data_IF_360691225900
#
_entry.id   IF_360691225900
#
_cell.length_a   1.000
_cell.length_b   1.000
_cell.length_c   1.000
_cell.angle_alpha   90.00
_cell.angle_beta   90.00
_cell.angle_gamma   90.00
#
_symmetry.space_group_name_H-M   'P 1'
#
loop_
_entity.id
_entity.type
_entity.pdbx_description
1 polymer ?
#
# COMPACT_ATOMS: atom_id res chain seq x y z
N UNK A 1 75.30 -11.54 48.31
CA UNK A 1 74.89 -10.61 47.22
C UNK A 1 73.55 -11.19 46.25
N UNK A 2 74.24 -12.18 45.92
CA UNK A 2 73.59 -13.28 44.52
C UNK A 2 72.18 -13.75 44.80
N UNK A 3 72.35 -14.37 46.06
CA UNK A 3 70.75 -15.02 46.31
C UNK A 3 69.39 -13.79 46.45
N UNK A 4 69.99 -12.76 46.61
CA UNK A 4 68.39 -11.71 47.31
C UNK A 4 68.54 -10.96 45.47
N UNK A 5 69.64 -11.11 44.43
CA UNK A 5 69.15 -11.16 43.10
C UNK A 5 68.39 -11.89 42.09
N UNK A 6 68.64 -13.36 42.73
CA UNK A 6 68.27 -14.50 41.81
C UNK A 6 66.59 -14.90 42.01
N UNK A 7 66.23 -14.43 44.11
CA UNK A 7 65.09 -14.35 44.12
C UNK A 7 64.53 -12.68 43.47
N UNK A 8 64.68 -12.11 43.59
CA UNK A 8 64.13 -10.52 42.63
C UNK A 8 63.74 -11.19 41.15
N UNK A 9 64.80 -11.39 40.54
CA UNK A 9 64.61 -11.78 39.06
C UNK A 9 63.48 -12.98 38.73
N UNK A 10 63.49 -14.21 40.00
CA UNK A 10 62.63 -15.07 40.06
C UNK A 10 61.67 -14.52 39.93
N UNK A 11 60.68 -13.46 40.93
CA UNK A 11 59.74 -12.91 41.32
C UNK A 11 58.91 -12.52 39.15
N UNK A 12 60.23 -11.39 39.07
CA UNK A 12 60.15 -10.76 37.39
C UNK A 12 59.44 -11.47 36.69
N UNK A 13 59.96 -12.46 36.83
CA UNK A 13 59.88 -13.88 35.40
C UNK A 13 58.38 -14.08 35.94
N UNK A 14 58.08 -14.63 37.13
CA UNK A 14 56.70 -14.99 37.54
C UNK A 14 55.21 -13.94 37.03
N UNK A 15 55.71 -12.99 37.54
CA UNK A 15 54.94 -11.84 36.98
C UNK A 15 54.33 -11.57 35.70
N UNK A 16 55.84 -11.71 35.18
CA UNK A 16 55.75 -11.48 33.45
C UNK A 16 54.90 -12.75 32.80
N UNK A 17 55.39 -14.10 33.75
CA UNK A 17 54.32 -15.75 33.42
C UNK A 17 53.00 -15.13 33.26
N UNK A 18 52.95 -14.46 34.23
CA UNK A 18 50.94 -14.69 34.89
C UNK A 18 50.32 -13.14 34.05
N UNK A 19 51.34 -12.42 33.87
CA UNK A 19 50.61 -11.00 32.53
C UNK A 19 50.69 -11.98 31.56
N UNK A 20 51.61 -12.28 30.92
CA UNK A 20 51.24 -13.13 29.38
C UNK A 20 50.16 -13.66 29.72
N UNK A 21 49.75 -14.79 30.91
CA UNK A 21 48.85 -16.00 30.67
C UNK A 21 47.51 -14.83 30.97
N UNK A 22 47.77 -13.86 31.39
CA UNK A 22 46.41 -13.15 31.61
C UNK A 22 45.84 -12.54 30.49
N UNK A 23 46.95 -12.17 29.87
CA UNK A 23 47.05 -11.24 28.28
C UNK A 23 45.96 -12.76 27.46
N UNK A 24 46.52 -13.78 27.16
CA UNK A 24 46.55 -14.74 26.43
C UNK A 24 44.74 -15.35 26.75
N UNK A 25 44.23 -15.75 27.84
CA UNK A 25 42.79 -15.95 28.41
C UNK A 25 41.84 -14.46 27.67
N UNK A 26 42.05 -13.49 27.92
CA UNK A 26 41.13 -12.37 27.17
C UNK A 26 41.29 -12.42 25.96
N UNK A 27 42.71 -13.06 25.06
CA UNK A 27 42.69 -13.05 24.02
C UNK A 27 41.79 -13.86 23.54
N UNK A 28 41.82 -14.96 23.92
CA UNK A 28 40.84 -15.86 23.61
C UNK A 28 39.62 -15.95 23.77
N UNK A 29 39.10 -15.35 25.18
CA UNK A 29 37.62 -14.56 25.20
C UNK A 29 37.35 -13.99 24.28
N UNK A 30 38.22 -13.33 23.88
CA UNK A 30 37.84 -11.83 22.87
C UNK A 30 37.26 -12.30 21.59
N UNK A 31 38.18 -13.84 21.24
CA UNK A 31 37.98 -14.11 19.87
C UNK A 31 36.39 -15.31 20.10
N UNK A 32 36.50 -16.22 20.90
CA UNK A 32 35.37 -16.90 21.45
C UNK A 32 34.03 -15.83 21.14
N UNK A 33 34.18 -14.44 21.81
CA UNK A 33 33.31 -13.68 21.83
C UNK A 33 33.06 -13.14 20.30
N UNK A 34 33.78 -12.81 19.31
CA UNK A 34 34.10 -12.66 18.13
C UNK A 34 33.26 -13.34 17.01
N UNK A 35 33.94 -14.86 17.11
CA UNK A 35 32.83 -16.13 16.78
C UNK A 35 32.10 -15.99 17.10
N UNK A 36 31.49 -16.38 17.91
CA UNK A 36 30.17 -15.69 18.14
C UNK A 36 28.90 -14.97 17.84
N UNK A 37 29.57 -13.88 17.83
CA UNK A 37 28.82 -12.77 17.28
C UNK A 37 28.79 -12.53 15.65
N UNK A 38 30.00 -13.32 15.28
CA UNK A 38 30.14 -13.46 13.66
C UNK A 38 29.49 -14.91 13.12
N UNK A 39 28.98 -15.71 13.95
CA UNK A 39 27.72 -16.74 13.93
C UNK A 39 26.05 -15.97 13.94
N UNK A 40 25.94 -15.52 15.05
CA UNK A 40 25.02 -14.23 14.88
C UNK A 40 24.76 -13.36 13.41
N UNK A 41 25.62 -12.88 13.36
CA UNK A 41 24.85 -11.87 12.20
C UNK A 41 24.75 -12.86 10.98
N UNK A 42 25.65 -14.04 10.61
CA UNK A 42 25.34 -14.42 9.64
C UNK A 42 24.34 -15.56 9.63
N UNK A 43 23.63 -15.99 10.41
CA UNK A 43 22.41 -16.48 10.74
C UNK A 43 21.45 -15.29 10.25
N UNK A 44 21.34 -13.97 11.28
CA UNK A 44 20.98 -13.02 11.10
C UNK A 44 20.54 -12.46 9.44
N UNK A 45 21.72 -12.44 8.85
CA UNK A 45 21.82 -12.69 7.19
C UNK A 45 20.86 -13.14 5.93
N UNK A 46 20.87 -14.86 6.68
CA UNK A 46 20.37 -15.91 6.23
C UNK A 46 18.87 -15.81 6.55
N UNK A 47 18.58 -15.64 7.32
CA UNK A 47 17.11 -14.85 7.94
C UNK A 47 16.42 -13.68 7.68
N UNK A 48 17.44 -12.86 6.97
CA UNK A 48 16.80 -11.76 6.60
C UNK A 48 16.77 -12.10 4.77
N UNK A 49 17.45 -12.94 4.46
CA UNK A 49 17.36 -13.19 3.05
C UNK A 49 16.09 -13.88 2.69
N UNK A 50 16.16 -15.28 3.33
CA UNK A 50 14.63 -15.89 3.25
C UNK A 50 13.42 -14.83 3.48
N UNK A 51 13.43 -14.03 4.75
CA UNK A 51 11.88 -13.48 4.35
C UNK A 51 11.59 -12.37 3.35
N UNK A 52 12.83 -11.83 2.98
CA UNK A 52 12.94 -11.32 1.57
C UNK A 52 12.55 -11.92 0.78
N UNK A 53 12.73 -12.82 0.08
CA UNK A 53 12.66 -14.08 -0.54
C UNK A 53 10.94 -14.10 -0.73
N UNK A 54 10.69 -14.04 0.44
CA UNK A 54 9.14 -14.67 0.58
C UNK A 54 8.05 -13.35 0.28
N UNK A 55 8.90 -12.35 1.24
CA UNK A 55 8.06 -11.22 0.71
C UNK A 55 7.96 -10.85 -0.98
N UNK A 56 8.96 -11.06 -1.61
CA UNK A 56 8.90 -11.26 -2.93
C UNK A 56 7.54 -12.24 -3.58
N UNK A 57 7.85 -13.40 -3.04
CA UNK A 57 6.82 -13.82 -3.55
C UNK A 57 5.45 -14.04 -3.30
N UNK A 58 4.91 -13.43 -2.24
CA UNK A 58 3.32 -12.80 -1.70
C UNK A 58 3.39 -11.57 -2.87
N UNK A 59 4.80 -10.57 -2.96
CA UNK A 59 4.25 -9.52 -3.66
C UNK A 59 3.75 -9.79 -5.28
N UNK A 60 4.40 -10.83 -5.64
CA UNK A 60 4.14 -11.28 -7.10
C UNK A 60 2.52 -11.62 -6.87
N UNK A 61 2.81 -12.82 -6.15
CA UNK A 61 1.01 -13.09 -5.96
C UNK A 61 -0.10 -12.54 -5.82
N UNK A 62 0.50 -11.42 -5.09
CA UNK A 62 -0.98 -10.09 -4.83
C UNK A 62 -1.24 -9.33 -6.05
N UNK A 63 -0.20 -9.26 -6.76
CA UNK A 63 0.26 -8.26 -8.40
C UNK A 63 -0.78 -9.42 -9.13
N UNK A 64 -0.73 -10.49 -8.92
CA UNK A 64 -1.44 -11.62 -10.34
C UNK A 64 -2.49 -12.14 -10.10
N UNK A 65 -3.54 -11.75 -8.78
CA UNK A 65 -4.58 -11.84 -7.86
C UNK A 65 -5.06 -10.41 -8.68
N UNK A 66 -4.29 -9.81 -7.92
CA UNK A 66 -5.50 -7.81 -8.58
C UNK A 66 -4.82 -7.64 -10.27
N UNK A 67 -4.07 -8.36 -10.87
CA UNK A 67 -4.39 -8.37 -12.34
C UNK A 67 -5.74 -9.40 -12.85
N UNK A 68 -5.95 -10.42 -12.20
CA UNK A 68 -7.09 -11.37 -12.42
C UNK A 68 -8.33 -10.41 -12.13
N UNK A 69 -8.61 -10.26 -10.90
CA UNK A 69 -9.87 -9.70 -10.11
C UNK A 69 -10.15 -7.93 -11.08
N UNK A 70 -9.11 -7.43 -11.59
CA UNK A 70 -9.22 -6.21 -12.60
C UNK A 70 -9.81 -6.40 -14.06
N UNK A 71 -9.39 -7.78 -14.53
CA UNK A 71 -10.17 -8.30 -16.00
C UNK A 71 -10.93 -9.26 -15.91
N UNK A 72 -11.72 -9.39 -14.32
CA UNK A 72 -12.92 -10.38 -14.40
C UNK A 72 -13.71 -8.80 -14.36
N UNK A 73 -13.31 -7.94 -13.14
CA UNK A 73 -14.16 -6.33 -13.12
C UNK A 73 -14.66 -5.62 -14.44
N UNK A 74 -13.29 -6.30 -15.38
CA UNK A 74 -13.87 -5.53 -17.03
C UNK A 74 -14.79 -6.25 -17.90
N UNK A 75 -14.80 -7.63 -17.28
CA UNK A 75 -15.42 -8.66 -18.03
C UNK A 75 -17.11 -7.95 -17.60
N UNK A 76 -17.54 -7.95 -16.24
CA UNK A 76 -18.28 -7.74 -15.82
C UNK A 76 -19.16 -6.71 -15.90
N UNK A 77 -18.03 -5.05 -15.81
CA UNK A 77 -18.32 -3.89 -16.09
C UNK A 77 -17.91 -3.26 -17.77
N UNK A 78 -18.11 -3.71 -18.92
CA UNK A 78 -17.44 -2.97 -19.95
C UNK A 78 -17.33 -2.09 -20.46
N UNK A 79 -16.23 -1.01 -20.43
CA UNK A 79 -16.16 0.42 -20.56
C UNK A 79 -15.55 0.43 -21.90
N UNK A 80 -16.90 0.83 -22.87
CA UNK A 80 -16.48 1.19 -24.36
C UNK A 80 -16.37 2.76 -24.71
N UNK A 81 -14.96 2.96 -25.57
CA UNK A 81 -15.18 4.34 -26.42
C UNK A 81 -15.66 4.66 -27.33
N UNK A 82 -17.04 5.12 -27.19
CA UNK A 82 -18.28 5.34 -28.06
C UNK A 82 -17.51 6.30 -29.47
N UNK A 83 -17.44 7.32 -29.02
CA UNK A 83 -16.23 8.25 -29.45
C UNK A 83 -14.98 8.94 -29.24
N UNK A 84 -13.94 8.83 -29.78
CA UNK A 84 -12.75 9.31 -29.48
C UNK A 84 -12.89 11.24 -29.45
N UNK A 85 -13.56 11.87 -30.55
CA UNK A 85 -12.95 12.91 -30.63
C UNK A 85 -14.27 13.88 -29.17
N UNK A 86 -15.00 13.22 -28.98
CA UNK A 86 -15.41 13.97 -27.96
C UNK A 86 -15.79 13.18 -26.31
N UNK A 87 -14.77 11.92 -26.42
CA UNK A 87 -14.19 11.48 -25.69
C UNK A 87 -15.52 10.49 -24.57
N UNK A 88 -16.68 10.04 -25.01
CA UNK A 88 -18.00 9.86 -25.10
C UNK A 88 -17.48 8.11 -24.32
N UNK A 89 -17.56 7.52 -23.77
CA UNK A 89 -17.91 6.57 -23.10
C UNK A 89 -19.35 5.52 -22.46
N UNK A 90 -19.18 4.35 -22.93
CA UNK A 90 -20.35 3.64 -22.73
C UNK A 90 -20.06 2.34 -21.11
N UNK A 91 -20.83 2.29 -20.40
CA UNK A 91 -20.41 1.44 -19.44
C UNK A 91 -21.39 0.35 -19.78
N UNK A 92 -21.09 -1.06 -19.57
CA UNK A 92 -22.58 -2.09 -19.74
C UNK A 92 -23.46 -1.50 -21.04
N UNK A 93 -22.91 -0.45 -21.94
CA UNK A 93 -23.82 -0.48 -23.58
C UNK A 93 -24.79 0.78 -22.82
N UNK A 94 -24.55 1.37 -22.06
CA UNK A 94 -25.35 2.87 -21.48
C UNK A 94 -24.54 3.59 -21.77
N UNK A 95 -24.81 4.56 -22.04
CA UNK A 95 -24.13 5.89 -22.23
C UNK A 95 -23.69 6.84 -21.48
N UNK A 96 -22.42 6.76 -20.76
CA UNK A 96 -22.12 7.52 -19.44
C UNK A 96 -22.34 9.46 -19.37
N UNK A 97 -23.27 10.21 -18.79
CA UNK A 97 -23.32 11.56 -19.55
C UNK A 97 -22.25 12.14 -19.33
N UNK A 98 -21.85 13.12 -20.03
CA UNK A 98 -20.76 13.77 -20.38
C UNK A 98 -21.16 15.34 -20.27
N UNK A 99 -20.26 15.31 -19.05
CA UNK A 99 -20.55 16.95 -18.56
C UNK A 99 -19.88 18.23 -19.07
N UNK A 100 -18.90 17.79 -19.88
CA UNK A 100 -18.51 18.77 -20.90
C UNK A 100 -19.76 19.65 -21.53
N UNK A 101 -20.91 18.34 -22.10
CA UNK A 101 -21.69 18.68 -23.09
C UNK A 101 -22.42 19.56 -22.73
N UNK A 102 -22.91 19.95 -21.45
CA UNK A 102 -23.51 21.34 -20.72
C UNK A 102 -23.07 22.84 -21.07
N UNK A 103 -22.77 23.03 -22.62
CA UNK A 103 -22.95 24.66 -22.52
C UNK A 103 -24.34 24.57 -22.35
N UNK A 104 -24.50 26.15 -21.75
CA UNK A 104 -25.59 27.12 -21.28
C UNK A 104 -26.73 26.73 -22.22
N UNK A 105 -26.64 26.37 -23.70
CA UNK A 105 -28.03 27.00 -24.50
C UNK A 105 -29.15 25.13 -24.56
N UNK A 106 -28.55 24.33 -24.31
CA UNK A 106 -29.41 23.54 -24.39
C UNK A 106 -29.73 22.56 -22.99
N UNK A 107 -29.58 23.04 -22.14
CA UNK A 107 -29.30 22.40 -20.88
C UNK A 107 -31.18 21.99 -20.40
N UNK A 108 -32.06 22.92 -20.96
CA UNK A 108 -33.44 23.26 -21.10
C UNK A 108 -34.52 22.19 -21.42
N UNK A 109 -33.49 21.54 -22.70
CA UNK A 109 -34.94 21.07 -23.80
C UNK A 109 -34.80 19.47 -23.85
N UNK A 110 -33.90 19.00 -23.27
CA UNK A 110 -34.19 17.22 -23.38
C UNK A 110 -33.88 16.01 -22.46
N UNK A 111 -33.74 16.82 -21.51
CA UNK A 111 -33.68 15.68 -20.12
C UNK A 111 -34.83 14.66 -19.82
N UNK A 112 -35.95 13.51 -20.84
CA UNK A 112 -36.46 13.11 -20.35
C UNK A 112 -36.27 12.81 -19.05
N UNK A 113 -37.24 12.31 -18.00
CA UNK A 113 -37.31 11.68 -17.46
C UNK A 113 -36.71 10.18 -17.40
N UNK A 114 -36.27 9.47 -18.63
CA UNK A 114 -35.99 8.12 -19.30
C UNK A 114 -34.07 8.30 -18.85
N UNK A 115 -33.76 9.24 -18.96
CA UNK A 115 -32.26 9.88 -19.88
C UNK A 115 -31.63 10.15 -18.20
N UNK A 116 -32.68 10.45 -17.11
CA UNK A 116 -31.85 10.83 -15.71
C UNK A 116 -32.25 9.37 -14.66
N UNK A 117 -32.74 8.29 -15.49
CA UNK A 117 -32.92 7.30 -14.70
C UNK A 117 -31.75 6.04 -15.08
N UNK A 118 -31.63 6.70 -16.71
CA UNK A 118 -30.21 5.85 -17.16
C UNK A 118 -29.15 6.36 -16.45
N UNK A 119 -28.71 7.27 -16.81
CA UNK A 119 -27.70 8.43 -16.28
C UNK A 119 -27.50 8.36 -14.64
N UNK A 120 -28.62 8.00 -13.33
CA UNK A 120 -28.30 7.46 -12.72
C UNK A 120 -28.26 6.08 -12.14
N UNK A 121 -28.77 5.40 -13.11
CA UNK A 121 -28.08 4.19 -13.05
C UNK A 121 -26.35 3.67 -13.58
N UNK A 122 -26.13 4.07 -14.65
CA UNK A 122 -24.68 4.61 -14.97
C UNK A 122 -23.90 4.94 -13.90
N UNK A 123 -24.10 6.25 -13.46
CA UNK A 123 -23.69 6.68 -12.59
C UNK A 123 -23.21 5.88 -11.10
N UNK A 124 -24.04 5.01 -10.86
CA UNK A 124 -24.09 3.83 -9.90
C UNK A 124 -23.27 3.26 -10.12
N UNK A 125 -23.15 2.47 -11.37
CA UNK A 125 -22.21 1.53 -11.53
C UNK A 125 -20.32 1.90 -11.50
N UNK A 126 -20.38 3.01 -11.97
CA UNK A 126 -19.28 4.08 -11.83
C UNK A 126 -18.54 3.94 -10.31
N UNK A 127 -19.79 3.82 -9.72
CA UNK A 127 -19.74 3.96 -8.01
C UNK A 127 -19.00 3.15 -7.56
N UNK A 128 -20.01 2.39 -7.89
CA UNK A 128 -20.12 0.41 -7.58
C UNK A 128 -18.03 -0.53 -7.80
N UNK A 129 -17.93 0.43 -9.15
CA UNK A 129 -16.59 0.14 -10.16
C UNK A 129 -15.37 0.83 -8.88
N UNK A 130 -15.95 2.24 -8.84
CA UNK A 130 -14.75 3.02 -7.88
C UNK A 130 -14.44 2.23 -6.26
N UNK A 131 -15.59 1.70 -5.74
CA UNK A 131 -15.42 0.76 -4.32
C UNK A 131 -14.62 0.15 -4.80
N UNK A 132 -15.35 -0.74 -5.96
CA UNK A 132 -14.49 -2.58 -6.17
C UNK A 132 -12.83 -2.11 -6.32
N UNK A 133 -12.18 -1.62 -7.34
CA UNK A 133 -11.08 -0.96 -7.34
C UNK A 133 -10.28 -0.52 -5.67
N UNK A 134 -11.05 0.26 -5.21
CA UNK A 134 -10.51 0.79 -3.65
C UNK A 134 -10.16 -0.43 -2.94
N UNK A 135 -11.10 -1.31 -3.10
CA UNK A 135 -10.59 -2.44 -2.33
C UNK A 135 -9.53 -3.47 -2.55
N UNK A 136 -9.64 -4.03 -4.36
CA UNK A 136 -9.02 -4.46 -4.59
C UNK A 136 -7.39 -3.79 -4.61
N UNK A 137 -7.10 -2.41 -4.73
CA UNK A 137 -5.91 -1.91 -4.73
C UNK A 137 -5.70 -1.85 -3.60
N UNK A 138 -6.39 -1.60 -2.84
CA UNK A 138 -6.02 -1.36 -0.95
C UNK A 138 -5.58 0.32 -1.12
N UNK A 139 -6.31 0.97 -2.18
CA UNK A 139 -6.61 2.58 -2.11
C UNK A 139 -7.66 3.46 -1.86
N UNK A 140 -7.28 4.09 -0.49
CA UNK A 140 -8.31 4.81 0.05
C UNK A 140 -9.06 5.92 -0.76
N UNK A 141 -10.21 5.98 -0.91
CA UNK A 141 -11.27 7.02 -1.50
C UNK A 141 -10.48 8.25 -1.17
N UNK A 142 -10.97 9.35 -1.35
CA UNK A 142 -10.85 10.22 -0.88
C UNK A 142 -12.08 11.18 0.03
N UNK A 143 -13.12 10.71 -0.87
CA UNK A 143 -14.66 10.72 -0.48
C UNK A 143 -14.93 9.72 -0.35
N UNK A 144 -15.71 9.17 1.46
CA UNK A 144 -16.18 8.42 1.55
C UNK A 144 -17.56 8.05 0.67
N UNK A 145 -17.87 6.91 -0.36
CA UNK A 145 -18.36 6.59 -1.01
C UNK A 145 -19.18 5.53 -1.18
N UNK A 146 -21.08 5.47 -1.24
CA UNK A 146 -21.48 4.05 -0.79
C UNK A 146 -22.47 4.07 -1.83
N UNK A 147 -22.44 2.74 -2.21
CA UNK A 147 -23.09 2.37 -2.94
C UNK A 147 -24.67 0.98 -2.78
N UNK A 148 -25.60 1.68 -3.10
CA UNK A 148 -27.21 0.70 -2.57
C UNK A 148 -27.98 0.57 -3.35
N UNK A 149 -27.41 -0.87 -4.30
CA UNK A 149 -28.26 -0.79 -5.60
C UNK A 149 -28.02 0.15 -6.63
N UNK A 150 -28.97 0.56 -7.34
CA UNK A 150 -29.23 1.81 -8.42
C UNK A 150 -28.91 3.39 -8.06
N UNK A 151 -28.62 3.11 -6.08
CA UNK A 151 -28.18 4.45 -5.38
C UNK A 151 -27.15 4.26 -5.12
N UNK A 152 -26.33 5.35 -5.55
CA UNK A 152 -24.34 5.64 -4.71
C UNK A 152 -24.54 6.99 -4.27
N UNK A 153 -23.94 7.12 -3.46
CA UNK A 153 -23.63 8.50 -2.43
C UNK A 153 -22.33 8.84 -1.82
N UNK A 154 -22.06 10.20 -2.03
CA UNK A 154 -20.37 10.70 -2.20
C UNK A 154 -20.28 11.54 -0.92
N UNK A 155 -20.20 11.04 0.23
CA UNK A 155 -20.00 12.22 1.12
C UNK A 155 -18.57 13.15 1.06
N UNK A 156 -18.50 14.31 1.19
CA UNK A 156 -17.68 15.44 1.04
C UNK A 156 -17.56 15.51 2.92
N UNK A 157 -16.24 14.95 2.94
CA UNK A 157 -15.92 15.49 4.08
C UNK A 157 -14.96 16.74 4.46
N UNK A 158 -14.24 16.64 3.26
CA UNK A 158 -13.13 17.97 3.72
C UNK A 158 -13.79 19.39 3.35
N UNK A 159 -14.84 19.62 2.70
CA UNK A 159 -15.59 20.83 2.82
C UNK A 159 -16.20 21.34 3.47
N UNK A 160 -16.58 20.35 4.61
CA UNK A 160 -17.35 20.34 5.78
C UNK A 160 -16.45 21.56 7.23
N UNK A 161 -14.89 21.69 6.53
CA UNK A 161 -14.10 22.85 7.62
C UNK A 161 -14.44 24.33 7.49
N UNK A 162 -16.15 24.86 6.93
CA UNK A 162 -15.84 25.78 6.63
C UNK A 162 -17.58 26.18 7.14
N UNK A 163 -18.34 25.32 7.91
CA UNK A 163 -19.68 26.05 8.49
C UNK A 163 -20.34 24.13 8.59
N UNK A 164 -21.83 24.23 9.32
CA UNK A 164 -22.28 23.67 9.82
C UNK A 164 -23.17 22.53 9.29
N UNK A 165 -23.00 22.67 7.72
CA UNK A 165 -23.61 21.73 6.47
C UNK A 165 -22.99 20.60 6.00
N UNK A 166 -23.40 19.95 6.14
CA UNK A 166 -23.14 18.26 5.92
C UNK A 166 -23.54 18.24 4.64
N UNK A 167 -22.46 18.83 3.14
CA UNK A 167 -22.92 18.58 2.10
C UNK A 167 -23.47 17.18 1.62
N UNK A 168 -24.43 16.68 2.13
CA UNK A 168 -24.26 15.59 1.09
C UNK A 168 -24.37 15.96 -0.35
N UNK A 169 -23.68 15.89 -1.13
CA UNK A 169 -24.17 15.86 -2.85
C UNK A 169 -24.47 14.43 -3.24
N UNK A 170 -26.21 14.78 -2.96
CA UNK A 170 -26.61 13.57 -3.98
C UNK A 170 -25.98 13.56 -5.41
N UNK A 171 -24.96 12.82 -5.54
CA UNK A 171 -24.37 12.29 -7.46
C UNK A 171 -25.60 12.12 -8.28
N UNK A 172 -26.90 12.15 -7.88
CA UNK A 172 -28.10 11.42 -8.24
C UNK A 172 -29.10 12.47 -8.05
N UNK A 173 -30.32 12.41 -8.58
CA UNK A 173 -31.76 13.26 -7.96
C UNK A 173 -32.21 12.76 -7.50
N UNK A 174 -32.85 13.40 -6.31
CA UNK A 174 -33.45 12.52 -5.33
C UNK A 174 -34.86 12.30 -6.09
N UNK A 175 -35.89 11.41 -5.93
CA UNK A 175 -36.73 10.64 -6.52
C UNK A 175 -37.79 12.15 -6.16
#
# INVERSE_FOLDING_TARGET
>A
MHIRLRRSVRRDLEERQYALQERRDRLQQGRMKLESINNTCTQLCTESNHVSTELRAVQVRLSNERARLLRELDLIYPIDLVNARDLLYSLVGMPLPNGIATTKANASALVHKTDMVEASTVLSYVAQIALLLSKYLHTPLPYPLTSVGSRATIQDRISVMSGPRSYVHPSFPSP
#
